data_IF_758177956062
#
_entry.id   IF_758177956062
#
_cell.length_a   1.000
_cell.length_b   1.000
_cell.length_c   1.000
_cell.angle_alpha   90.00
_cell.angle_beta   90.00
_cell.angle_gamma   90.00
#
_symmetry.space_group_name_H-M   'P 1'
#
loop_
_entity.id
_entity.type
_entity.pdbx_description
1 polymer ?
#
# COMPACT_ATOMS: atom_id res chain seq x y z
N UNK A 1 -3.55 -0.36 -27.60
CA UNK A 1 -4.05 -1.82 -26.82
C UNK A 1 -4.59 -1.86 -25.46
N UNK A 2 -5.82 -2.45 -25.52
CA UNK A 2 -5.90 -2.21 -23.41
C UNK A 2 -4.95 -3.53 -22.60
N UNK A 3 -5.03 -3.20 -21.94
CA UNK A 3 -3.79 -3.89 -20.60
C UNK A 3 -4.90 -5.52 -20.42
N UNK A 4 -5.75 -5.69 -20.83
CA UNK A 4 -6.76 -7.06 -20.86
C UNK A 4 -7.00 -7.54 -22.23
N UNK A 5 -6.31 -6.82 -23.09
CA UNK A 5 -5.87 -7.34 -24.79
C UNK A 5 -4.63 -8.20 -24.92
N UNK A 6 -4.03 -7.77 -24.08
CA UNK A 6 -2.52 -8.12 -23.71
C UNK A 6 -2.56 -9.41 -22.94
N UNK A 7 -3.22 -9.31 -21.83
CA UNK A 7 -3.41 -10.57 -20.46
C UNK A 7 -4.21 -11.50 -21.36
N UNK A 8 -5.23 -11.53 -22.55
CA UNK A 8 -6.08 -12.44 -23.24
C UNK A 8 -5.42 -13.95 -23.53
N UNK A 9 -4.13 -13.74 -23.31
CA UNK A 9 -2.62 -14.76 -24.28
C UNK A 9 -2.92 -15.92 -23.06
N UNK A 10 -3.42 -15.12 -21.62
CA UNK A 10 -2.95 -15.90 -20.40
C UNK A 10 -4.11 -16.99 -20.07
N UNK A 11 -5.53 -16.41 -20.57
CA UNK A 11 -6.30 -16.88 -20.38
C UNK A 11 -6.75 -17.62 -18.72
N UNK A 12 -7.58 -18.40 -18.37
CA UNK A 12 -7.92 -18.38 -16.92
C UNK A 12 -6.64 -18.31 -16.16
N UNK A 13 -5.06 -18.05 -16.39
CA UNK A 13 -4.62 -17.94 -15.46
C UNK A 13 -4.24 -15.80 -15.75
N UNK A 14 -4.81 -15.70 -15.79
CA UNK A 14 -4.75 -14.01 -16.25
C UNK A 14 -4.67 -13.31 -14.80
N UNK A 15 -6.23 -13.07 -14.24
CA UNK A 15 -6.20 -13.04 -12.76
C UNK A 15 -5.13 -13.13 -11.73
N UNK A 16 -4.64 -14.04 -12.14
CA UNK A 16 -3.43 -14.57 -10.99
C UNK A 16 -2.17 -13.82 -11.30
N UNK A 17 -2.18 -13.51 -12.58
CA UNK A 17 -0.75 -12.69 -12.85
C UNK A 17 -0.82 -11.32 -13.08
N UNK A 18 -2.13 -10.56 -13.37
CA UNK A 18 -2.74 -9.16 -13.23
C UNK A 18 -3.81 -8.76 -13.00
N UNK A 19 -3.71 -7.76 -12.62
CA UNK A 19 -5.76 -7.30 -12.32
C UNK A 19 -5.87 -6.71 -13.10
N UNK A 20 -7.44 -6.92 -13.67
CA UNK A 20 -8.08 -6.43 -14.86
C UNK A 20 -8.30 -4.96 -15.16
N UNK A 21 -8.08 -4.45 -15.92
CA UNK A 21 -7.74 -2.65 -15.80
C UNK A 21 -8.46 -1.90 -15.73
N UNK A 22 -10.25 -2.75 -15.33
CA UNK A 22 -10.84 -1.94 -14.77
C UNK A 22 -10.53 -2.01 -12.72
N UNK A 23 -10.13 -3.01 -12.84
CA UNK A 23 -10.11 -2.93 -10.93
C UNK A 23 -8.45 -2.10 -10.85
N UNK A 24 -7.73 -1.95 -11.88
CA UNK A 24 -6.37 -1.17 -11.63
C UNK A 24 -6.87 0.33 -11.88
N UNK A 25 -7.75 0.74 -12.26
CA UNK A 25 -8.51 2.06 -12.16
C UNK A 25 -9.27 2.13 -11.27
N UNK A 26 -9.75 1.22 -10.49
CA UNK A 26 -10.71 1.57 -9.38
C UNK A 26 -9.49 1.75 -8.23
N UNK A 27 -8.95 0.93 -8.06
CA UNK A 27 -7.84 0.79 -7.21
C UNK A 27 -6.82 2.58 -7.33
N UNK A 28 -6.36 2.71 -8.42
CA UNK A 28 -5.85 4.16 -8.44
C UNK A 28 -6.67 6.02 -7.81
N UNK A 29 -7.61 5.15 -8.09
CA UNK A 29 -9.09 6.31 -8.52
C UNK A 29 -9.16 6.71 -6.66
N UNK A 30 -8.97 5.88 -6.05
CA UNK A 30 -8.97 5.83 -4.27
C UNK A 30 -8.85 7.40 -3.88
N UNK A 31 -9.51 7.44 -3.06
CA UNK A 31 -8.70 8.93 -1.84
C UNK A 31 -7.69 8.49 -1.05
N UNK A 32 -6.72 9.57 -1.05
CA UNK A 32 -5.74 9.04 -0.67
C UNK A 32 -4.69 10.45 -0.49
N UNK A 33 -4.52 10.46 1.01
CA UNK A 33 -4.13 12.13 1.02
C UNK A 33 -2.52 11.82 1.89
N UNK A 34 -1.25 12.16 0.71
CA UNK A 34 0.17 12.02 1.40
C UNK A 34 0.97 12.44 2.34
N UNK A 35 0.03 13.53 2.87
CA UNK A 35 0.62 13.79 3.89
C UNK A 35 0.02 13.01 5.64
N UNK A 36 -1.10 12.81 5.82
CA UNK A 36 -1.57 12.11 6.67
C UNK A 36 -1.55 10.61 6.62
N UNK A 37 -1.64 10.30 5.39
CA UNK A 37 -1.81 8.35 5.53
C UNK A 37 -0.32 7.87 5.29
N UNK A 38 0.49 7.16 6.50
CA UNK A 38 1.56 6.85 6.55
C UNK A 38 1.30 5.31 7.09
N UNK A 39 2.82 4.43 7.27
CA UNK A 39 3.09 3.51 8.38
C UNK A 39 3.26 3.86 8.94
N UNK A 40 3.47 3.03 10.66
CA UNK A 40 3.58 3.44 11.66
C UNK A 40 4.08 2.02 12.00
N UNK A 41 4.76 1.82 13.03
CA UNK A 41 5.90 0.69 14.18
C UNK A 41 4.38 0.43 14.94
N UNK A 42 4.34 -1.25 14.68
CA UNK A 42 3.18 -1.93 15.67
C UNK A 42 4.52 -3.01 16.82
N UNK A 43 3.60 -3.20 17.76
CA UNK A 43 4.11 -3.96 19.07
C UNK A 43 4.15 -5.36 18.51
N UNK A 44 2.97 -5.83 17.67
CA UNK A 44 2.41 -6.82 17.30
C UNK A 44 2.26 -7.55 15.68
N UNK A 45 2.44 -6.13 14.89
CA UNK A 45 2.46 -6.66 13.37
C UNK A 45 3.74 -5.81 12.82
N UNK A 46 5.11 -5.49 13.64
CA UNK A 46 6.08 -4.97 12.99
C UNK A 46 5.46 -3.37 12.07
N UNK A 47 4.30 -3.59 11.28
CA UNK A 47 4.19 -2.14 10.59
C UNK A 47 2.71 -2.47 10.30
N UNK A 48 1.70 -1.06 10.62
CA UNK A 48 0.24 -0.73 10.35
C UNK A 48 0.36 0.00 9.46
N UNK A 49 -0.59 0.33 8.69
CA UNK A 49 -1.44 1.42 7.94
C UNK A 49 -1.95 2.29 9.18
N UNK A 50 -2.16 3.66 8.64
CA UNK A 50 -2.90 4.25 9.90
C UNK A 50 -2.82 5.60 9.33
N UNK A 51 -3.82 6.95 10.07
CA UNK A 51 -4.04 8.31 9.67
C UNK A 51 -3.20 8.99 10.73
N UNK A 52 -2.48 9.74 10.30
CA UNK A 52 -1.89 11.18 11.14
C UNK A 52 -3.32 11.67 11.98
N UNK A 53 -3.13 11.43 12.85
CA UNK A 53 -4.77 13.04 13.79
C UNK A 53 -3.77 14.05 14.46
N UNK A 54 -2.55 14.13 15.06
CA UNK A 54 -1.67 15.33 15.18
C UNK A 54 -0.55 15.12 15.30
N UNK A 55 -0.09 16.26 15.80
CA UNK A 55 1.70 16.15 15.53
C UNK A 55 2.01 17.06 16.66
N UNK A 56 2.30 16.82 17.73
CA UNK A 56 2.77 17.34 19.24
C UNK A 56 4.32 17.00 19.45
N UNK A 57 5.28 19.05 19.76
CA UNK A 57 6.75 18.16 20.25
C UNK A 57 7.29 17.21 19.66
N UNK A 58 7.67 16.55 18.69
CA UNK A 58 8.57 15.73 18.12
C UNK A 58 7.67 14.26 18.35
N UNK A 59 6.12 13.94 18.87
CA UNK A 59 5.48 12.60 18.74
C UNK A 59 4.43 13.15 18.10
N UNK A 60 4.32 11.77 17.06
CA UNK A 60 2.59 11.70 16.49
C UNK A 60 1.57 10.50 16.67
N UNK A 61 0.91 11.29 16.10
CA UNK A 61 -0.63 10.38 16.92
C UNK A 61 -1.15 9.47 15.84
N UNK A 62 -1.07 8.55 15.68
CA UNK A 62 -1.79 7.76 14.40
C UNK A 62 -2.70 7.23 14.70
N UNK A 63 -3.53 6.99 14.05
CA UNK A 63 -5.07 6.32 14.25
C UNK A 63 -4.60 5.17 12.94
N UNK A 64 -4.97 3.97 13.39
CA UNK A 64 -4.61 2.93 12.35
C UNK A 64 -5.73 2.47 12.24
N UNK A 65 -5.44 1.65 10.98
CA UNK A 65 -6.76 0.94 10.44
C UNK A 65 -7.57 -0.04 11.16
N UNK A 66 -7.17 -0.61 12.20
CA UNK A 66 -7.16 -1.70 13.03
C UNK A 66 -8.34 -0.86 13.92
N UNK A 67 -8.09 0.40 14.30
CA UNK A 67 -9.23 1.28 15.01
C UNK A 67 -8.05 1.59 16.47
N UNK A 68 -7.04 1.41 16.69
CA UNK A 68 -6.22 1.71 17.83
C UNK A 68 -5.62 3.12 17.70
N UNK A 69 -5.49 3.84 18.60
CA UNK A 69 -4.58 4.98 18.54
C UNK A 69 -3.04 4.88 18.89
N UNK A 70 -2.12 5.30 18.39
CA UNK A 70 -1.05 5.00 18.64
C UNK A 70 0.28 6.34 18.65
N UNK A 71 0.35 6.76 19.63
CA UNK A 71 1.29 7.86 19.76
C UNK A 71 2.88 7.50 19.85
N UNK A 72 3.76 7.59 18.50
CA UNK A 72 5.15 7.06 18.29
C UNK A 72 6.11 8.60 17.97
N UNK A 73 7.49 8.36 17.94
CA UNK A 73 8.31 9.24 17.28
C UNK A 73 8.11 9.49 16.24
N UNK A 74 8.42 10.84 15.28
CA UNK A 74 8.65 11.05 13.82
C UNK A 74 9.61 9.99 13.15
N UNK A 75 10.45 9.11 13.86
CA UNK A 75 11.02 7.92 13.60
C UNK A 75 10.94 6.89 13.07
N UNK A 76 9.22 6.46 13.59
CA UNK A 76 8.42 5.65 13.38
C UNK A 76 7.42 5.61 12.69
N UNK A 77 7.57 6.55 11.80
CA UNK A 77 6.50 6.90 10.66
C UNK A 77 7.64 7.10 9.55
N UNK A 78 6.11 6.17 8.19
CA UNK A 78 7.15 5.97 7.16
C UNK A 78 5.89 6.56 6.39
N UNK A 79 6.26 7.43 5.24
CA UNK A 79 5.44 7.50 4.29
C UNK A 79 4.62 6.64 3.14
N UNK A 80 3.43 6.46 3.24
CA UNK A 80 2.68 5.69 2.15
C UNK A 80 2.89 6.05 0.37
N UNK A 81 2.98 5.31 -0.22
CA UNK A 81 2.84 5.21 -1.74
C UNK A 81 1.47 5.98 -2.13
N UNK A 82 1.41 6.28 -3.14
CA UNK A 82 -0.02 6.60 -3.67
C UNK A 82 -0.41 5.61 -4.50
N UNK A 83 -1.95 5.33 -4.54
CA UNK A 83 -2.23 4.24 -4.80
C UNK A 83 -2.09 4.01 -6.28
N UNK A 84 -2.07 4.86 -7.13
CA UNK A 84 -1.12 4.52 -8.66
C UNK A 84 -0.30 3.50 -8.23
N UNK A 85 0.37 2.71 -6.94
CA UNK A 85 1.86 1.99 -6.72
C UNK A 85 1.13 1.06 -6.09
N UNK A 86 -0.39 0.79 -6.20
CA UNK A 86 -1.18 -0.29 -5.36
C UNK A 86 -0.74 -1.62 -6.53
N UNK A 87 -0.20 -2.89 -5.57
CA UNK A 87 0.48 -3.80 -6.46
C UNK A 87 1.21 -3.72 -7.39
N UNK A 88 2.60 -2.94 -7.47
CA UNK A 88 3.15 -2.41 -8.21
C UNK A 88 3.73 -4.18 -8.68
N UNK A 89 4.06 -4.15 -9.90
CA UNK A 89 5.13 -5.21 -10.55
C UNK A 89 6.36 -5.52 -10.19
N UNK A 90 6.83 -4.07 -10.63
CA UNK A 90 8.14 -4.01 -10.17
C UNK A 90 8.03 -3.29 -8.98
N UNK A 91 8.42 -3.35 -7.58
CA UNK A 91 8.28 -2.78 -6.53
C UNK A 91 9.86 -1.57 -6.35
N UNK A 92 10.79 -1.33 -7.10
CA UNK A 92 11.93 -0.70 -7.33
C UNK A 92 11.65 0.38 -8.45
N UNK A 93 10.19 0.58 -8.75
CA UNK A 93 9.69 1.65 -9.16
C UNK A 93 8.62 3.06 -8.77
N UNK A 94 8.51 2.10 -6.80
CA UNK A 94 8.14 2.83 -6.25
C UNK A 94 8.48 4.02 -5.59
N UNK A 95 7.86 5.09 -5.23
CA UNK A 95 8.86 6.56 -5.33
C UNK A 95 9.20 6.28 -3.37
N UNK A 96 8.52 5.69 -2.49
CA UNK A 96 9.02 5.51 -0.99
C UNK A 96 9.47 3.81 -0.89
N UNK A 97 10.79 3.46 -0.67
CA UNK A 97 10.83 2.28 -1.06
C UNK A 97 11.71 1.98 0.38
N UNK A 98 10.82 1.82 1.54
CA UNK A 98 11.12 1.68 2.58
C UNK A 98 10.78 0.24 2.77
N UNK A 99 11.20 -0.33 3.87
CA UNK A 99 10.29 -2.32 4.71
C UNK A 99 8.61 -2.07 4.37
N UNK A 100 7.89 -0.90 4.87
CA UNK A 100 6.64 -1.28 5.20
C UNK A 100 6.05 -0.97 3.92
N UNK A 101 6.69 -0.42 3.16
CA UNK A 101 6.21 -0.53 1.74
C UNK A 101 6.34 -1.62 1.04
N UNK A 102 7.43 -1.93 0.75
CA UNK A 102 8.21 -3.49 0.45
C UNK A 102 7.12 -4.71 1.06
N UNK A 103 6.76 -4.84 2.23
CA UNK A 103 6.46 -5.53 2.95
C UNK A 103 4.68 -5.19 2.26
N UNK A 104 3.94 -4.34 2.24
CA UNK A 104 2.72 -4.32 2.26
C UNK A 104 2.38 -4.23 0.86
N UNK A 105 2.94 -3.80 -0.34
CA UNK A 105 3.13 -4.42 -1.62
C UNK A 105 2.86 -6.39 -2.00
N UNK A 106 4.03 -6.63 -1.34
CA UNK A 106 3.72 -8.15 -1.02
C UNK A 106 2.59 -8.90 -0.96
N UNK A 107 2.12 -8.36 0.36
CA UNK A 107 1.12 -8.73 1.26
C UNK A 107 -0.24 -8.31 0.47
N UNK A 108 -0.08 -7.13 -0.11
CA UNK A 108 -1.90 -7.12 -1.46
C UNK A 108 -1.49 -7.97 -2.93
N UNK A 109 -0.70 -8.20 -3.25
CA UNK A 109 -0.33 -9.11 -4.14
C UNK A 109 -0.86 -10.45 -3.59
N UNK A 110 0.08 -11.14 -2.80
CA UNK A 110 -0.49 -12.42 -2.12
C UNK A 110 -2.12 -12.49 -2.12
N UNK A 111 -3.01 -11.46 -1.00
CA UNK A 111 -4.21 -11.33 -1.20
C UNK A 111 -5.35 -11.47 -1.93
N UNK A 112 -4.35 -11.61 -2.96
CA UNK A 112 -4.92 -11.30 -4.25
C UNK A 112 -4.93 -11.87 -5.38
N UNK A 113 -3.84 -12.98 -4.75
CA UNK A 113 -3.69 -14.62 -5.26
C UNK A 113 -2.20 -13.95 -6.57
N UNK A 114 -1.85 -13.25 -5.97
CA UNK A 114 -0.42 -12.92 -7.30
C UNK A 114 0.72 -12.81 -6.24
N UNK A 115 1.35 -14.35 -6.44
CA UNK A 115 2.58 -14.58 -6.09
C UNK A 115 4.40 -14.35 -6.60
N UNK A 116 4.13 -13.57 -7.71
CA UNK A 116 5.29 -12.69 -8.09
C UNK A 116 4.84 -11.33 -8.06
#
# INVERSE_FOLDING_TARGET
MSSDSEMAIFGEAAPYLRKSEKERIEAQNKPFDAKSSVFVVHPKESFVKGTIQSKESGKVTVKTEGGETLTVKEDQIFSMNPPKYDKIEDMAMMTHLHEPAVLYNLKERYAAWMIY
#
